data_IF_519908786466
#
_entry.id   IF_519908786466
#
_cell.length_a   1.000
_cell.length_b   1.000
_cell.length_c   1.000
_cell.angle_alpha   90.00
_cell.angle_beta   90.00
_cell.angle_gamma   90.00
#
_symmetry.space_group_name_H-M   'P 1'
#
loop_
_entity.id
_entity.type
_entity.pdbx_description
1 polymer ?
#
# COMPACT_ATOMS: atom_id res chain seq x y z
N UNK A 1 -68.59 1.91 10.77
CA UNK A 1 -67.59 2.52 9.45
C UNK A 1 -66.06 1.51 9.77
N UNK A 2 -65.72 0.72 9.81
CA UNK A 2 -64.74 0.04 9.65
C UNK A 2 -64.36 -0.70 8.76
N UNK A 3 -64.41 -0.21 7.13
CA UNK A 3 -63.88 -0.94 6.13
C UNK A 3 -62.07 -0.81 5.96
N UNK A 4 -61.50 -1.89 5.48
CA UNK A 4 -60.57 -2.73 4.89
C UNK A 4 -58.92 -2.61 6.32
N UNK A 5 -59.21 -4.36 6.38
CA UNK A 5 -58.08 -4.39 6.50
C UNK A 5 -58.17 -6.30 6.15
N UNK A 6 -59.09 -6.79 5.55
CA UNK A 6 -58.90 -8.45 4.96
C UNK A 6 -58.30 -8.40 3.66
N UNK A 7 -56.65 -8.25 3.87
CA UNK A 7 -56.23 -8.92 2.53
C UNK A 7 -56.31 -10.62 2.63
N UNK A 8 -57.18 -11.26 1.76
CA UNK A 8 -57.31 -12.48 2.00
C UNK A 8 -55.90 -13.35 1.71
N UNK A 9 -56.07 -14.04 3.39
CA UNK A 9 -54.11 -14.79 3.47
C UNK A 9 -53.42 -15.14 2.29
N UNK A 10 -54.18 -16.00 1.02
CA UNK A 10 -53.65 -16.30 -0.09
C UNK A 10 -52.99 -14.89 -0.67
N UNK A 11 -53.34 -13.51 -0.73
CA UNK A 11 -52.90 -12.80 -1.26
C UNK A 11 -51.24 -12.07 -0.60
N UNK A 12 -51.40 -12.23 0.78
CA UNK A 12 -50.08 -11.97 1.78
C UNK A 12 -49.01 -13.40 1.39
N UNK A 13 -49.67 -14.23 1.20
CA UNK A 13 -48.37 -14.71 1.15
C UNK A 13 -47.88 -15.16 -0.36
N UNK A 14 -48.46 -14.99 -1.48
CA UNK A 14 -48.16 -14.21 -2.77
C UNK A 14 -47.60 -13.26 -3.04
N UNK A 15 -47.73 -12.09 -1.89
CA UNK A 15 -46.76 -11.45 -1.54
C UNK A 15 -45.46 -11.68 -1.24
N UNK A 16 -45.33 -12.25 0.01
CA UNK A 16 -44.22 -12.53 1.02
C UNK A 16 -43.44 -13.39 -0.31
N UNK A 17 -43.68 -14.41 -0.93
CA UNK A 17 -43.10 -15.35 -1.92
C UNK A 17 -42.60 -14.73 -2.82
N UNK A 18 -43.00 -13.31 -2.99
CA UNK A 18 -41.91 -12.95 -4.89
C UNK A 18 -41.54 -11.41 -3.84
N UNK A 19 -41.38 -11.29 -2.56
CA UNK A 19 -40.20 -10.65 -2.11
C UNK A 19 -39.04 -11.53 -1.83
N UNK A 20 -39.26 -12.80 -0.92
CA UNK A 20 -38.39 -13.49 -0.98
C UNK A 20 -37.78 -14.78 -1.97
N UNK A 21 -38.59 -14.63 -3.33
CA UNK A 21 -37.71 -14.76 -4.61
C UNK A 21 -36.75 -13.82 -5.18
N UNK A 22 -37.21 -12.15 -5.08
CA UNK A 22 -36.44 -11.80 -5.27
C UNK A 22 -35.25 -11.44 -4.49
N UNK A 23 -35.17 -11.40 -3.07
CA UNK A 23 -34.00 -11.51 -1.79
C UNK A 23 -32.76 -12.60 -2.72
N UNK A 24 -33.56 -13.89 -3.12
CA UNK A 24 -32.56 -14.86 -3.29
C UNK A 24 -32.35 -14.66 -5.22
N UNK A 25 -32.99 -14.10 -6.03
CA UNK A 25 -32.25 -13.58 -7.13
C UNK A 25 -31.31 -12.87 -7.02
N UNK A 26 -31.19 -11.81 -6.39
CA UNK A 26 -30.22 -10.41 -5.20
C UNK A 26 -29.52 -10.82 -5.32
N UNK A 27 -29.47 -12.28 -4.28
CA UNK A 27 -28.32 -12.66 -3.49
C UNK A 27 -27.43 -13.57 -4.47
N UNK A 28 -27.88 -14.29 -5.79
CA UNK A 28 -27.46 -14.88 -6.69
C UNK A 28 -26.76 -14.00 -7.41
N UNK A 29 -27.36 -12.98 -7.62
CA UNK A 29 -26.40 -12.02 -8.71
C UNK A 29 -25.16 -11.22 -8.03
N UNK A 30 -25.49 -10.85 -6.87
CA UNK A 30 -24.23 -10.16 -6.01
C UNK A 30 -23.14 -11.66 -5.53
N UNK A 31 -23.65 -12.64 -5.39
CA UNK A 31 -22.42 -13.78 -5.60
C UNK A 31 -21.58 -13.73 -6.63
N UNK A 32 -22.14 -13.76 -8.22
CA UNK A 32 -22.03 -13.74 -9.24
C UNK A 32 -21.06 -12.69 -9.69
N UNK A 33 -21.00 -11.68 -8.99
CA UNK A 33 -20.69 -10.42 -9.72
C UNK A 33 -19.08 -10.22 -8.18
N UNK A 34 -19.39 -11.09 -7.22
CA UNK A 34 -18.41 -11.33 -6.25
C UNK A 34 -16.93 -12.23 -7.04
N UNK A 35 -18.02 -13.28 -7.79
CA UNK A 35 -16.99 -14.05 -8.41
C UNK A 35 -16.59 -13.55 -9.47
N UNK A 36 -16.85 -12.58 -10.34
CA UNK A 36 -16.15 -12.12 -11.28
C UNK A 36 -14.96 -11.33 -11.07
N UNK A 37 -15.20 -10.44 -10.30
CA UNK A 37 -14.22 -9.19 -9.06
C UNK A 37 -13.06 -10.57 -8.72
N UNK A 38 -13.23 -11.77 -8.06
CA UNK A 38 -12.08 -12.17 -7.29
C UNK A 38 -11.34 -13.00 -8.55
N UNK A 39 -12.25 -13.54 -10.06
CA UNK A 39 -11.31 -13.98 -10.89
C UNK A 39 -11.15 -13.26 -11.99
N UNK A 40 -11.36 -11.90 -12.14
CA UNK A 40 -10.57 -10.88 -12.79
C UNK A 40 -9.37 -10.31 -11.61
N UNK A 41 -9.06 -10.09 -10.35
CA UNK A 41 -7.60 -9.56 -9.50
C UNK A 41 -6.83 -11.02 -9.82
N UNK A 42 -7.25 -12.38 -9.75
CA UNK A 42 -6.52 -13.68 -10.15
C UNK A 42 -5.87 -13.72 -11.31
N UNK A 43 -7.05 -12.80 -12.51
CA UNK A 43 -6.01 -12.99 -13.80
C UNK A 43 -5.12 -11.85 -13.84
N UNK A 44 -5.39 -10.50 -13.05
CA UNK A 44 -4.19 -9.81 -13.20
C UNK A 44 -2.96 -10.45 -12.43
N UNK A 45 -3.57 -10.80 -11.71
CA UNK A 45 -2.20 -11.52 -10.68
C UNK A 45 -1.06 -12.29 -11.26
N UNK A 46 -2.02 -13.46 -12.41
CA UNK A 46 -1.34 -14.44 -13.38
C UNK A 46 -0.66 -13.67 -14.10
N UNK A 47 -1.13 -12.32 -15.02
CA UNK A 47 -0.20 -12.09 -15.79
C UNK A 47 0.37 -11.20 -15.32
N UNK A 48 0.63 -10.53 -14.46
CA UNK A 48 1.80 -10.28 -13.65
C UNK A 48 3.24 -10.91 -13.30
N UNK A 49 2.78 -12.41 -12.90
CA UNK A 49 3.53 -13.14 -12.52
C UNK A 49 4.29 -13.68 -13.92
N UNK A 50 3.76 -14.12 -14.85
CA UNK A 50 3.74 -14.70 -15.98
C UNK A 50 4.49 -13.71 -17.09
N UNK A 51 4.46 -12.89 -17.29
CA UNK A 51 5.06 -11.42 -18.05
C UNK A 51 6.00 -11.13 -17.66
N UNK A 52 6.23 -10.47 -16.52
CA UNK A 52 7.27 -9.85 -15.66
C UNK A 52 6.96 -8.46 -16.59
N UNK A 53 5.93 -7.96 -16.67
CA UNK A 53 5.70 -6.74 -17.56
C UNK A 53 6.26 -5.64 -17.38
N UNK A 54 7.17 -4.65 -18.16
CA UNK A 54 7.08 -3.79 -18.06
C UNK A 54 5.84 -2.14 -17.69
N UNK A 55 6.32 -1.36 -16.74
CA UNK A 55 4.84 -0.48 -16.73
C UNK A 55 4.24 0.13 -17.46
N UNK A 56 4.77 0.15 -18.36
CA UNK A 56 3.96 0.40 -19.43
C UNK A 56 2.69 -0.74 -19.80
N UNK A 57 3.33 -2.10 -20.04
CA UNK A 57 2.79 -3.02 -20.28
C UNK A 57 1.55 -3.45 -19.26
N UNK A 58 1.93 -3.37 -17.84
CA UNK A 58 0.88 -3.62 -17.06
C UNK A 58 -0.06 -2.64 -16.89
N UNK A 59 0.49 -1.05 -17.16
CA UNK A 59 -1.11 0.12 -17.65
C UNK A 59 -1.77 -0.82 -18.93
N UNK A 60 -1.20 -1.14 -19.55
CA UNK A 60 -2.05 -1.72 -20.88
C UNK A 60 -3.16 -2.90 -20.19
N UNK A 61 -2.53 -3.71 -19.78
CA UNK A 61 -3.12 -4.69 -19.25
C UNK A 61 -3.79 -4.44 -17.93
N UNK A 62 -4.19 -3.80 -17.32
CA UNK A 62 -5.10 -3.06 -15.83
C UNK A 62 -6.32 -2.81 -17.18
N UNK A 63 -6.01 -1.53 -18.14
CA UNK A 63 -6.99 -1.11 -18.94
C UNK A 63 -7.71 -1.50 -19.75
N UNK A 64 -7.01 -3.05 -20.34
CA UNK A 64 -7.72 -3.99 -21.03
C UNK A 64 -8.86 -5.31 -19.87
N UNK A 65 -8.32 -5.35 -18.64
CA UNK A 65 -8.52 -6.38 -17.79
C UNK A 65 -10.13 -4.90 -17.27
N UNK A 66 -9.77 -4.15 -16.86
CA UNK A 66 -10.92 -2.93 -16.77
C UNK A 66 -12.26 -2.93 -17.76
N UNK A 67 -11.54 -2.92 -19.08
CA UNK A 67 -12.43 -2.75 -20.23
C UNK A 67 -13.71 -4.00 -19.90
N UNK A 68 -12.70 -5.20 -20.15
CA UNK A 68 -13.11 -6.34 -20.41
C UNK A 68 -14.25 -6.95 -19.12
N UNK A 69 -13.76 -6.42 -17.72
CA UNK A 69 -14.69 -6.36 -16.60
C UNK A 69 -16.04 -5.36 -17.08
N UNK A 70 -15.92 -4.47 -17.10
CA UNK A 70 -16.62 -3.08 -16.99
C UNK A 70 -18.13 -4.60 -18.65
N UNK A 71 -17.54 -4.94 -19.64
CA UNK A 71 -18.43 -5.44 -20.45
C UNK A 71 -19.23 -7.00 -19.67
N UNK A 72 -18.24 -7.78 -18.93
CA UNK A 72 -18.94 -8.62 -18.36
C UNK A 72 -19.92 -8.47 -17.18
N UNK A 73 -19.76 -7.55 -16.32
CA UNK A 73 -20.85 -6.48 -15.58
C UNK A 73 -22.23 -6.09 -15.98
N UNK A 74 -21.77 -5.80 -17.41
CA UNK A 74 -23.34 -5.34 -18.37
C UNK A 74 -23.96 -6.44 -18.96
N UNK A 75 -23.09 -7.39 -19.05
CA UNK A 75 -23.32 -9.18 -19.50
C UNK A 75 -24.17 -9.81 -17.99
N UNK A 76 -23.32 -9.67 -16.90
CA UNK A 76 -23.85 -10.23 -15.84
C UNK A 76 -25.42 -9.52 -15.85
N UNK A 77 -25.80 -8.20 -15.58
CA UNK A 77 -26.88 -7.36 -15.71
C UNK A 77 -27.80 -7.83 -15.82
N UNK A 78 -27.80 -7.74 -17.65
CA UNK A 78 -28.94 -8.26 -18.97
C UNK A 78 -29.25 -9.87 -18.58
N UNK A 79 -28.29 -10.57 -18.19
CA UNK A 79 -28.68 -12.16 -18.33
C UNK A 79 -29.44 -12.48 -16.80
N UNK A 80 -28.60 -11.57 -15.78
CA UNK A 80 -29.34 -11.94 -14.73
C UNK A 80 -30.71 -11.46 -14.27
N UNK A 81 -31.10 -10.53 -14.49
CA UNK A 81 -32.64 -9.48 -15.27
C UNK A 81 -33.63 -10.81 -15.54
N UNK A 82 -32.42 -11.18 -16.96
CA UNK A 82 -33.68 -12.16 -17.83
C UNK A 82 -34.04 -13.68 -16.94
N UNK A 83 -32.85 -14.03 -16.13
CA UNK A 83 -33.12 -15.18 -15.50
C UNK A 83 -33.90 -14.88 -14.29
N UNK A 84 -33.61 -14.05 -13.31
CA UNK A 84 -34.93 -13.83 -12.26
C UNK A 84 -36.11 -13.43 -12.78
N UNK A 85 -36.67 -12.85 -13.70
CA UNK A 85 -37.75 -12.99 -14.48
C UNK A 85 -38.12 -14.55 -14.79
N UNK A 86 -37.58 -14.94 -15.31
CA UNK A 86 -37.42 -16.42 -16.11
C UNK A 86 -37.54 -17.38 -14.47
N UNK A 87 -37.07 -17.41 -13.51
CA UNK A 87 -37.03 -17.93 -12.12
C UNK A 87 -38.35 -17.37 -11.35
N UNK A 88 -38.74 -16.44 -11.62
CA UNK A 88 -40.24 -15.70 -11.01
C UNK A 88 -42.02 -16.35 -11.81
N UNK A 89 -40.96 -16.58 -12.99
CA UNK A 89 -42.31 -16.79 -14.05
C UNK A 89 -42.26 -18.58 -13.94
N UNK A 90 -41.85 -19.26 -13.73
CA UNK A 90 -41.38 -20.73 -13.56
C UNK A 90 -41.03 -21.29 -12.19
N UNK A 91 -40.38 -20.85 -11.47
CA UNK A 91 -40.02 -21.90 -10.26
C UNK A 91 -40.56 -20.96 -8.66
N UNK A 92 -40.68 -19.76 -8.90
CA UNK A 92 -41.25 -19.36 -7.58
C UNK A 92 -42.70 -18.58 -8.01
N UNK A 93 -43.57 -18.93 -8.88
CA UNK A 93 -44.80 -18.92 -9.18
C UNK A 93 -45.45 -20.10 -8.79
N UNK A 94 -46.46 -19.35 -8.10
CA UNK A 94 -47.63 -20.72 -6.91
C UNK A 94 -48.59 -20.34 -7.91
N UNK A 95 -49.20 -21.59 -8.88
CA UNK A 95 -50.34 -22.07 -9.75
C UNK A 95 -51.63 -21.55 -9.12
N UNK A 96 -52.69 -20.78 -9.85
CA UNK A 96 -53.52 -20.11 -9.12
C UNK A 96 -54.34 -21.27 -8.96
N UNK A 97 -54.42 -22.53 -9.30
CA UNK A 97 -55.58 -23.80 -8.73
C UNK A 97 -55.00 -23.90 -7.28
N UNK A 98 -53.57 -23.49 -6.92
CA UNK A 98 -52.97 -24.16 -5.59
C UNK A 98 -53.95 -22.95 -4.95
N UNK A 99 -53.49 -21.97 -5.15
CA UNK A 99 -54.34 -20.61 -4.83
C UNK A 99 -55.83 -21.20 -4.18
N UNK A 100 -56.42 -21.10 -5.35
CA UNK A 100 -57.79 -21.43 -5.21
C UNK A 100 -58.41 -22.74 -3.97
N UNK A 101 -57.22 -23.39 -4.07
CA UNK A 101 -57.51 -24.51 -4.02
C UNK A 101 -57.08 -24.12 -2.03
N UNK A 102 -56.12 -23.98 -1.88
CA UNK A 102 -56.12 -23.40 -0.37
C UNK A 102 -57.33 -22.52 0.11
N UNK A 103 -57.71 -21.33 -0.75
CA UNK A 103 -58.80 -20.68 -0.26
C UNK A 103 -59.92 -21.01 0.28
N UNK A 104 -60.27 -22.47 -0.69
CA UNK A 104 -61.24 -23.64 -0.61
C UNK A 104 -61.75 -24.50 0.64
N UNK A 105 -60.35 -25.07 0.61
CA UNK A 105 -60.11 -25.51 1.98
C UNK A 105 -60.55 -25.05 3.68
N UNK A 106 -61.95 -25.62 3.54
CA UNK A 106 -62.26 -25.06 5.19
C UNK A 106 -61.44 -26.11 5.89
N UNK A 107 -60.46 -26.90 5.56
CA UNK A 107 -59.76 -27.91 6.43
C UNK A 107 -58.52 -27.26 7.06
N UNK A 108 -58.05 -25.75 6.91
CA UNK A 108 -57.20 -24.99 7.51
C UNK A 108 -57.36 -25.46 9.18
N UNK A 109 -58.44 -26.15 9.66
CA UNK A 109 -58.32 -26.08 10.73
C UNK A 109 -58.51 -27.47 11.48
N UNK A 110 -57.84 -28.20 10.24
CA UNK A 110 -58.14 -29.75 10.56
C UNK A 110 -55.86 -30.12 10.59
N UNK A 111 -55.34 -29.12 10.77
CA UNK A 111 -54.30 -29.25 11.73
C UNK A 111 -54.33 -29.92 13.06
N UNK A 112 -53.87 -31.20 13.13
CA UNK A 112 -53.64 -31.58 14.27
C UNK A 112 -52.97 -30.48 15.69
N UNK A 113 -54.18 -30.56 16.34
CA UNK A 113 -53.90 -29.76 17.51
C UNK A 113 -53.08 -29.99 18.35
N UNK A 114 -51.51 -29.30 18.41
CA UNK A 114 -50.27 -28.96 18.75
C UNK A 114 -51.01 -29.18 20.03
N UNK A 115 -50.42 -30.29 21.48
CA UNK A 115 -51.04 -30.16 22.99
C UNK A 115 -50.41 -29.05 23.56
N UNK A 116 -51.23 -28.83 24.67
CA UNK A 116 -50.72 -27.24 25.69
C UNK A 116 -49.56 -28.24 25.89
N UNK A 117 -48.94 -29.29 25.84
CA UNK A 117 -47.31 -29.76 26.33
C UNK A 117 -46.71 -29.22 25.35
N UNK A 118 -47.03 -28.82 24.20
CA UNK A 118 -45.93 -29.12 22.89
C UNK A 118 -45.61 -27.30 22.55
N UNK A 119 -47.06 -26.96 22.98
CA UNK A 119 -46.86 -25.60 23.23
C UNK A 119 -46.05 -24.64 24.20
N UNK A 120 -45.99 -25.30 24.94
CA UNK A 120 -45.52 -24.84 26.31
C UNK A 120 -44.07 -24.96 26.47
N UNK A 121 -43.42 -26.62 25.53
CA UNK A 121 -42.31 -26.88 25.44
C UNK A 121 -41.88 -25.70 24.33
N UNK A 122 -42.10 -25.44 23.07
CA UNK A 122 -42.03 -24.70 22.11
C UNK A 122 -42.13 -22.71 22.41
N UNK A 123 -42.91 -22.45 23.84
CA UNK A 123 -42.77 -21.24 23.86
C UNK A 123 -41.73 -21.47 24.91
N UNK A 124 -41.25 -22.18 25.46
CA UNK A 124 -40.12 -22.46 26.39
C UNK A 124 -38.87 -22.24 25.55
N UNK A 125 -38.76 -22.76 24.50
CA UNK A 125 -37.40 -22.87 23.70
C UNK A 125 -37.21 -21.28 23.10
N UNK A 126 -38.50 -21.10 22.69
CA UNK A 126 -38.50 -19.62 22.30
C UNK A 126 -38.06 -18.70 23.05
N UNK A 127 -38.38 -18.36 24.31
CA UNK A 127 -37.53 -17.66 25.40
C UNK A 127 -35.98 -17.91 25.36
N UNK A 128 -36.03 -19.15 25.09
CA UNK A 128 -34.31 -19.62 25.38
C UNK A 128 -33.63 -18.64 24.29
N UNK A 129 -33.93 -18.87 22.82
CA UNK A 129 -33.70 -18.43 21.77
C UNK A 129 -33.68 -17.20 21.88
N UNK A 130 -34.68 -16.54 22.48
CA UNK A 130 -34.27 -15.10 22.22
C UNK A 130 -33.63 -14.60 23.36
N UNK A 131 -33.35 -15.28 24.30
CA UNK A 131 -32.50 -15.07 25.22
C UNK A 131 -30.75 -15.33 24.89
N UNK A 132 -30.50 -16.08 24.24
CA UNK A 132 -29.37 -16.41 22.93
C UNK A 132 -29.20 -15.32 22.14
N UNK A 133 -29.75 -14.95 21.88
CA UNK A 133 -29.63 -14.19 20.42
C UNK A 133 -29.67 -12.57 21.18
N UNK A 134 -30.44 -12.18 22.42
CA UNK A 134 -30.13 -11.23 23.07
C UNK A 134 -28.40 -10.97 23.60
N UNK A 135 -27.93 -12.20 24.04
CA UNK A 135 -26.56 -12.48 24.50
C UNK A 135 -25.63 -12.22 23.61
N UNK A 136 -25.77 -12.97 22.18
CA UNK A 136 -25.04 -12.86 20.82
C UNK A 136 -25.02 -11.52 20.58
N UNK A 137 -25.96 -10.62 20.73
CA UNK A 137 -26.27 -8.74 20.56
C UNK A 137 -25.54 -8.52 20.88
N UNK A 138 -25.12 -8.83 22.81
CA UNK A 138 -24.36 -7.78 23.39
C UNK A 138 -22.79 -8.20 23.25
N UNK A 139 -22.79 -9.23 22.93
CA UNK A 139 -21.19 -9.88 22.52
C UNK A 139 -20.64 -9.37 21.35
N UNK A 140 -21.67 -8.85 19.97
CA UNK A 140 -21.23 -8.73 18.91
C UNK A 140 -21.00 -6.90 19.13
N UNK A 141 -21.86 -6.19 20.04
CA UNK A 141 -21.59 -4.98 20.08
C UNK A 141 -20.35 -4.46 21.44
N UNK A 142 -19.81 -5.53 21.99
CA UNK A 142 -18.96 -5.78 22.71
C UNK A 142 -17.70 -5.66 21.76
N UNK A 143 -17.34 -6.93 20.83
CA UNK A 143 -16.89 -6.93 20.23
C UNK A 143 -16.41 -5.92 18.96
N UNK A 144 -17.43 -5.02 18.33
CA UNK A 144 -17.51 -4.25 17.51
C UNK A 144 -16.48 -2.78 18.86
N UNK A 145 -17.02 -2.68 19.58
CA UNK A 145 -16.48 -1.23 20.34
C UNK A 145 -14.80 -1.67 20.34
N UNK A 146 -14.97 -3.09 20.75
CA UNK A 146 -12.96 -3.22 21.02
C UNK A 146 -12.36 -3.60 19.87
N UNK A 147 -12.81 -3.84 18.61
CA UNK A 147 -12.44 -3.45 17.29
C UNK A 147 -12.21 -2.43 16.85
N UNK A 148 -13.13 -1.50 17.05
CA UNK A 148 -12.70 -0.17 17.09
C UNK A 148 -11.72 0.57 17.53
N UNK A 149 -11.65 0.35 18.98
CA UNK A 149 -10.70 0.55 19.69
C UNK A 149 -9.21 0.00 19.25
N UNK A 150 -9.28 -1.05 19.09
CA UNK A 150 -7.95 -1.50 18.29
C UNK A 150 -7.70 -1.15 16.79
N UNK A 151 -8.20 -0.94 16.39
CA UNK A 151 -7.91 0.07 14.99
C UNK A 151 -7.33 1.77 15.56
N UNK A 152 -7.92 2.18 16.38
CA UNK A 152 -7.58 3.60 17.18
C UNK A 152 -6.02 3.52 17.35
N UNK A 153 -6.10 2.49 18.23
CA UNK A 153 -4.39 2.08 18.69
C UNK A 153 -3.52 2.05 17.11
N UNK A 154 -4.06 1.42 16.35
CA UNK A 154 -2.98 0.35 15.46
C UNK A 154 -2.90 2.08 14.65
N UNK A 155 -4.11 2.85 14.16
CA UNK A 155 -3.80 4.23 13.59
C UNK A 155 -2.42 4.62 14.77
N UNK A 156 -2.67 5.19 15.76
CA UNK A 156 -1.92 5.75 16.76
C UNK A 156 -0.46 4.84 16.75
N UNK A 157 -0.24 4.40 16.35
CA UNK A 157 1.00 3.13 16.19
C UNK A 157 1.31 3.71 15.14
N UNK A 158 0.46 3.46 14.03
CA UNK A 158 0.95 3.93 12.88
C UNK A 158 1.89 5.69 12.34
N UNK A 159 1.22 6.12 13.21
CA UNK A 159 1.58 7.92 13.65
C UNK A 159 2.82 7.84 13.59
N UNK A 160 3.17 6.91 14.98
CA UNK A 160 4.18 6.87 16.13
C UNK A 160 5.56 6.47 15.23
N UNK A 161 5.17 5.35 14.35
CA UNK A 161 6.19 4.85 13.53
C UNK A 161 6.51 5.71 12.15
N UNK A 162 5.79 6.27 12.29
CA UNK A 162 5.96 7.48 10.76
C UNK A 162 6.84 8.78 11.14
N UNK A 163 6.64 8.94 12.74
CA UNK A 163 7.56 9.87 13.02
C UNK A 163 8.68 9.39 13.47
N UNK A 164 8.49 8.56 13.86
CA UNK A 164 10.37 7.10 14.40
C UNK A 164 11.05 7.56 12.57
N UNK A 165 10.50 6.71 11.79
CA UNK A 165 10.79 6.93 10.25
C UNK A 165 11.27 8.39 9.86
N UNK A 166 11.22 9.49 9.94
CA UNK A 166 11.21 10.32 9.81
C UNK A 166 12.53 11.38 10.69
N UNK A 167 12.62 11.10 11.27
CA UNK A 167 13.56 11.33 12.51
C UNK A 167 14.75 10.50 12.27
N UNK A 168 14.41 8.94 12.30
CA UNK A 168 15.75 8.38 11.71
C UNK A 168 16.16 9.14 10.47
N UNK A 169 15.58 9.32 9.12
CA UNK A 169 15.79 9.78 8.05
C UNK A 169 16.32 11.29 8.04
N UNK A 170 16.24 11.94 9.20
CA UNK A 170 16.57 13.26 9.43
C UNK A 170 18.11 13.30 10.13
N UNK A 171 17.87 11.97 10.83
CA UNK A 171 19.71 11.84 11.67
C UNK A 171 20.66 11.51 10.93
N UNK A 172 20.00 10.42 9.95
CA UNK A 172 20.90 9.31 9.39
C UNK A 172 21.76 10.70 7.95
N UNK A 173 20.87 11.61 7.62
CA UNK A 173 21.56 12.96 6.73
C UNK A 173 22.18 14.13 7.37
N UNK A 174 22.02 14.04 8.92
CA UNK A 174 23.23 15.01 9.45
C UNK A 174 23.92 13.98 9.58
N UNK A 175 23.90 12.92 9.91
CA UNK A 175 25.24 11.82 10.46
C UNK A 175 26.34 11.67 9.12
N UNK A 176 25.39 11.97 7.71
CA UNK A 176 26.24 11.75 6.41
C UNK A 176 27.10 13.30 6.81
N UNK A 177 26.54 14.10 6.87
CA UNK A 177 26.58 15.78 6.64
C UNK A 177 28.03 15.76 7.70
N UNK A 178 28.01 15.18 8.53
CA UNK A 178 28.67 15.45 9.61
C UNK A 178 30.57 14.37 9.17
N UNK A 179 30.27 13.25 8.86
CA UNK A 179 31.47 12.48 8.23
C UNK A 179 31.98 13.38 7.22
N UNK A 180 31.14 14.06 6.02
CA UNK A 180 31.79 14.24 5.33
C UNK A 180 32.47 15.84 6.03
N UNK A 181 31.93 16.46 6.52
CA UNK A 181 32.36 17.41 7.35
C UNK A 181 33.83 17.24 8.08
N UNK A 182 34.04 15.92 9.13
CA UNK A 182 35.49 15.23 9.70
C UNK A 182 35.97 14.72 8.50
N UNK A 183 35.90 14.40 7.66
CA UNK A 183 36.55 14.33 6.41
C UNK A 183 37.60 15.34 5.54
N UNK A 184 36.60 16.38 5.39
CA UNK A 184 37.34 17.47 4.87
C UNK A 184 38.19 18.08 6.24
N UNK A 185 38.02 18.26 7.12
CA UNK A 185 38.58 18.72 8.54
C UNK A 185 40.10 17.76 8.58
N UNK A 186 39.82 16.47 8.03
CA UNK A 186 41.13 15.30 8.05
C UNK A 186 42.52 15.76 7.04
N UNK A 187 41.66 16.02 5.85
CA UNK A 187 42.34 16.62 4.76
C UNK A 187 42.24 17.98 5.05
N UNK A 188 42.48 18.88 5.83
CA UNK A 188 42.78 20.07 6.01
C UNK A 188 44.05 20.01 7.00
N UNK A 189 43.66 19.24 7.92
CA UNK A 189 44.52 18.82 9.15
C UNK A 189 45.91 18.48 8.51
N UNK A 190 45.75 17.14 7.44
CA UNK A 190 46.79 16.47 7.14
C UNK A 190 47.70 17.35 6.04
N UNK A 191 47.06 18.31 5.08
CA UNK A 191 47.79 19.31 4.09
C UNK A 191 48.63 20.18 4.79
N UNK A 192 47.94 20.27 6.31
CA UNK A 192 48.43 21.77 7.19
C UNK A 192 50.36 20.71 7.55
N UNK A 193 50.14 19.52 8.18
CA UNK A 193 51.12 18.88 8.82
C UNK A 193 52.01 18.79 7.65
N UNK A 194 51.75 18.51 6.33
CA UNK A 194 52.25 18.44 5.33
C UNK A 194 53.22 19.94 5.12
N UNK A 195 52.67 20.89 5.16
CA UNK A 195 52.95 22.29 4.58
C UNK A 195 53.91 22.73 5.54
N UNK A 196 53.76 22.44 6.87
CA UNK A 196 54.63 22.86 8.31
C UNK A 196 56.34 22.73 8.43
N UNK A 197 56.52 21.31 7.48
CA UNK A 197 57.99 21.13 7.51
C UNK A 197 58.29 21.97 6.04
N UNK A 198 57.97 22.34 5.17
CA UNK A 198 58.53 23.30 4.00
C UNK A 198 58.22 24.99 4.20
N UNK A 199 57.38 25.51 5.35
CA UNK A 199 57.63 26.55 5.98
C UNK A 199 58.88 26.27 7.52
N UNK A 200 59.37 25.84 8.01
CA UNK A 200 60.30 25.42 8.69
C UNK A 200 61.25 25.79 8.00
N UNK A 201 61.62 24.77 6.32
CA UNK A 201 62.53 24.98 5.75
C UNK A 201 62.91 25.62 4.99
N UNK A 202 61.78 26.58 4.61
CA UNK A 202 61.61 28.13 3.86
C UNK A 202 62.41 29.41 5.15
N UNK A 203 61.54 28.80 6.56
CA UNK A 203 62.35 29.94 7.34
C UNK A 203 63.53 29.56 7.62
N UNK A 204 64.05 28.83 7.80
CA UNK A 204 65.71 28.16 7.73
C UNK A 204 66.42 28.57 7.05
N UNK A 205 65.80 28.38 5.49
CA UNK A 205 66.89 28.98 4.29
C UNK A 205 66.95 30.28 4.36
N UNK A 206 65.91 31.26 4.42
CA UNK A 206 66.09 32.67 4.90
C UNK A 206 66.93 33.10 6.15
N UNK A 207 66.91 32.43 7.69
CA UNK A 207 67.74 32.22 8.42
C UNK A 207 69.26 31.98 8.18
N UNK A 208 69.38 31.15 7.53
CA UNK A 208 70.65 30.41 6.79
C UNK A 208 71.66 31.60 5.84
N UNK A 209 70.86 32.47 5.60
CA UNK A 209 71.55 33.34 4.32
C UNK A 209 71.64 33.02 2.93
N UNK A 210 70.85 32.20 2.58
CA UNK A 210 70.50 31.35 1.22
C UNK A 210 70.89 32.49 0.25
N UNK A 211 72.02 32.00 -0.33
CA UNK A 211 72.50 32.62 -1.48
C UNK A 211 71.40 32.70 -2.75
N UNK A 212 71.45 33.97 -2.78
CA UNK A 212 70.87 34.31 -4.08
C UNK A 212 71.92 34.30 -5.60
N UNK A 213 72.03 33.50 -6.55
CA UNK A 213 73.12 33.53 -6.84
C UNK A 213 73.28 34.55 -7.77
N UNK A 214 74.74 36.10 -7.42
CA UNK A 214 74.47 36.93 -8.37
C UNK A 214 74.65 36.71 -9.76
N UNK A 215 73.73 36.48 -10.50
CA UNK A 215 73.96 36.83 -11.61
C UNK A 215 73.55 38.54 -12.52
N UNK A 216 74.56 39.40 -12.35
CA UNK A 216 74.40 40.42 -13.15
C UNK A 216 73.62 41.18 -14.24
N UNK A 217 72.52 41.56 -13.92
CA UNK A 217 71.45 42.20 -15.14
C UNK A 217 70.09 42.46 -14.11
N UNK A 218 69.67 43.49 -13.93
CA UNK A 218 68.39 43.87 -14.00
C UNK A 218 66.81 43.27 -14.81
N UNK A 219 66.80 42.48 -13.93
CA UNK A 219 65.47 41.86 -13.80
C UNK A 219 64.61 41.71 -13.09
N UNK A 220 63.40 42.08 -12.69
CA UNK A 220 62.26 42.28 -12.37
C UNK A 220 61.78 41.39 -11.06
N UNK A 221 62.17 41.33 -10.07
CA UNK A 221 61.88 39.57 -8.65
C UNK A 221 60.02 39.29 -9.50
N UNK A 222 59.53 39.66 -10.04
CA UNK A 222 58.30 39.20 -10.03
C UNK A 222 58.24 38.57 -11.82
N UNK A 223 59.19 38.91 -12.67
CA UNK A 223 58.98 38.48 -14.06
C UNK A 223 60.60 36.99 -13.70
N UNK A 224 60.86 36.99 -12.30
CA UNK A 224 61.88 35.34 -12.27
C UNK A 224 60.58 34.83 -11.42
N UNK A 225 59.51 34.86 -10.21
CA UNK A 225 58.74 34.47 -10.28
C UNK A 225 58.33 33.61 -11.18
N UNK A 226 57.37 34.40 -12.39
CA UNK A 226 56.72 34.18 -13.57
C UNK A 226 57.44 33.21 -13.82
N UNK A 227 58.68 33.78 -14.06
CA UNK A 227 59.43 32.49 -15.07
C UNK A 227 59.72 31.42 -14.57
N UNK A 228 60.11 31.14 -13.29
CA UNK A 228 60.39 29.99 -12.16
C UNK A 228 59.18 29.34 -12.03
N UNK A 229 57.77 29.32 -12.30
CA UNK A 229 56.35 29.21 -11.91
C UNK A 229 56.03 28.67 -13.77
N UNK A 230 56.74 29.13 -14.60
CA UNK A 230 56.42 28.97 -15.82
C UNK A 230 57.82 27.46 -16.28
N UNK A 231 59.00 27.67 -15.45
CA UNK A 231 59.85 26.58 -15.91
C UNK A 231 59.15 25.11 -15.26
N UNK A 232 58.81 25.24 -14.06
CA UNK A 232 58.04 24.28 -12.82
C UNK A 232 56.84 23.79 -13.81
N UNK A 233 56.39 24.25 -15.10
CA UNK A 233 55.52 23.71 -15.48
C UNK A 233 55.73 23.42 -16.92
N UNK A 234 57.09 23.78 -17.62
CA UNK A 234 57.38 23.39 -18.61
C UNK A 234 57.94 22.38 -18.48
N UNK A 235 58.77 21.60 -17.41
CA UNK A 235 59.70 20.93 -16.97
C UNK A 235 59.08 19.41 -16.24
N UNK A 236 57.80 19.40 -16.41
CA UNK A 236 56.70 18.87 -16.01
C UNK A 236 56.25 18.05 -14.55
N UNK A 237 57.49 19.10 -13.77
CA UNK A 237 57.64 18.51 -12.41
C UNK A 237 56.07 18.12 -11.91
N UNK A 238 55.34 19.46 -12.01
CA UNK A 238 54.00 19.66 -11.35
C UNK A 238 53.28 18.43 -11.56
N UNK A 239 53.06 17.55 -13.05
CA UNK A 239 52.47 17.03 -14.06
C UNK A 239 53.09 15.49 -13.12
N UNK A 240 53.88 15.33 -12.93
CA UNK A 240 54.63 13.70 -12.28
C UNK A 240 54.43 13.96 -10.90
N UNK A 241 54.37 15.48 -10.27
CA UNK A 241 54.07 15.09 -9.10
C UNK A 241 52.59 14.99 -8.91
N UNK A 242 51.83 15.26 -9.78
CA UNK A 242 50.34 15.54 -9.45
C UNK A 242 50.49 13.96 -9.68
N UNK A 243 50.77 13.26 -10.94
CA UNK A 243 50.75 11.28 -11.30
C UNK A 243 51.60 10.75 -10.14
N UNK A 244 52.39 11.20 -9.25
CA UNK A 244 52.65 10.25 -7.93
C UNK A 244 51.65 10.12 -6.68
N UNK A 245 50.90 11.33 -6.83
CA UNK A 245 50.28 11.45 -5.92
C UNK A 245 48.95 11.17 -6.37
N UNK A 246 48.05 11.06 -7.30
CA UNK A 246 47.39 10.45 -7.91
C UNK A 246 47.40 8.59 -8.17
N UNK A 247 48.41 8.17 -8.14
CA UNK A 247 48.75 6.91 -7.96
C UNK A 247 48.94 6.48 -6.47
N UNK A 248 49.39 7.16 -5.71
CA UNK A 248 48.95 6.96 -4.00
C UNK A 248 48.09 7.05 -3.93
N UNK A 249 47.02 7.64 -4.17
CA UNK A 249 45.31 8.23 -3.59
C UNK A 249 45.09 7.27 -4.11
N UNK A 250 45.40 6.26 -5.25
CA UNK A 250 44.43 5.10 -6.02
C UNK A 250 44.89 3.69 -5.24
N UNK A 251 45.82 3.90 -5.03
CA UNK A 251 46.82 2.84 -4.23
C UNK A 251 46.15 3.06 -2.55
N UNK A 252 45.93 3.73 -1.94
CA UNK A 252 45.11 3.89 -0.45
C UNK A 252 43.67 3.71 -0.50
N UNK A 253 43.19 3.57 -1.64
CA UNK A 253 41.32 3.48 -2.12
C UNK A 253 41.53 1.74 -2.40
N UNK A 254 42.45 1.34 -3.03
CA UNK A 254 41.91 -0.16 -3.07
C UNK A 254 42.61 -0.96 -1.92
N UNK A 255 42.93 -0.53 -1.02
CA UNK A 255 43.89 -1.06 0.59
C UNK A 255 42.49 -0.77 1.40
N UNK A 256 41.36 -0.02 1.32
CA UNK A 256 40.12 0.35 2.08
C UNK A 256 39.15 -0.39 1.53
N UNK A 257 38.97 -1.14 0.79
CA UNK A 257 37.59 -2.69 0.69
C UNK A 257 37.83 -3.52 1.38
#
# INVERSE_FOLDING_TARGET
SDMSTTASIPAQRAREQRERSRDVCDDITNAIEQYAAEGFDALETCLAEETEPDERTAAAFKHGLDALYAKLQLKIGDNFTRFASHANAACFSIPSEVIEYEASAADVDALPSVSEEEEGVLDSELRALRARISRARALKIASEKECASLTKELESHGEVVGRIQTITAAVGKENARVKEGLSATGTIVHTAKQLTPLLAQAEAMQRAGGFMPERSSSIDPVVMANNAVKQHFIQGSTLSVLRSINEKLSQQTQTAR
#
